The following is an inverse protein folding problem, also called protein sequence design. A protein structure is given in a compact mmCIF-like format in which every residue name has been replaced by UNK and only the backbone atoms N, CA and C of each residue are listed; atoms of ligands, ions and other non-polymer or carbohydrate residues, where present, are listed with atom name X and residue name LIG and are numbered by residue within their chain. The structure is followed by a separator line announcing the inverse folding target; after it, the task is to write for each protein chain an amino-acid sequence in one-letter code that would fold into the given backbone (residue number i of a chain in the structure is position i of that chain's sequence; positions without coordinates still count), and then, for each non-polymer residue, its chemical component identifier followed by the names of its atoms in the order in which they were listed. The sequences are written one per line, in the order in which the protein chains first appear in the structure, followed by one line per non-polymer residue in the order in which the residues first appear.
data_IF_375360637757
#
_entry.id   IF_375360637757
#
_cell.length_a   1.000
_cell.length_b   1.000
_cell.length_c   1.000
_cell.angle_alpha   90.00
_cell.angle_beta   90.00
_cell.angle_gamma   90.00
#
_symmetry.space_group_name_H-M   'P 1'
#
loop_
_entity.id
_entity.type
_entity.pdbx_description
1 polymer ?
#
# COMPACT_ATOMS: atom_id res chain seq x y z
N UNK A 1 5.77 5.05 -2.09
CA UNK A 1 6.20 3.92 -1.75
C UNK A 1 7.88 3.74 -1.10
N UNK A 2 8.43 5.35 -1.03
CA UNK A 2 9.23 5.85 0.39
C UNK A 2 9.20 5.32 1.53
N UNK A 3 7.97 5.34 2.09
CA UNK A 3 7.69 5.18 3.45
C UNK A 3 7.98 3.69 3.87
N UNK A 4 7.03 2.54 2.60
CA UNK A 4 7.57 1.36 2.52
C UNK A 4 8.95 1.01 2.29
N UNK A 5 9.87 2.00 1.56
CA UNK A 5 11.53 1.60 1.37
C UNK A 5 11.71 0.41 0.40
N UNK A 6 10.49 0.50 -0.18
CA UNK A 6 10.87 -0.62 -2.04
C UNK A 6 10.40 0.41 -2.92
N UNK A 7 10.76 -0.23 -4.27
CA UNK A 7 10.52 0.39 -5.29
C UNK A 7 8.92 0.53 -5.98
N UNK A 8 8.44 1.58 -6.39
CA UNK A 8 7.08 1.61 -7.01
C UNK A 8 6.64 0.00 -8.06
N UNK A 9 7.73 -0.40 -8.64
CA UNK A 9 7.74 -1.86 -9.03
C UNK A 9 6.97 -2.48 -8.43
N UNK A 10 7.96 -2.72 -7.06
CA UNK A 10 7.21 -3.60 -5.98
C UNK A 10 5.67 -3.39 -5.38
N UNK A 11 5.78 -2.60 -5.39
CA UNK A 11 4.61 -2.11 -4.80
C UNK A 11 2.95 -2.38 -6.01
N UNK A 12 3.56 -1.86 -7.24
CA UNK A 12 2.89 -2.92 -8.68
C UNK A 12 2.93 -4.48 -8.59
N UNK A 13 3.61 -5.12 -7.99
CA UNK A 13 3.68 -6.59 -7.86
C UNK A 13 2.59 -6.81 -6.59
N UNK A 14 3.12 -6.45 -5.79
CA UNK A 14 2.08 -6.51 -4.59
C UNK A 14 0.34 -6.45 -4.74
N UNK A 15 0.19 -5.03 -5.24
CA UNK A 15 -0.69 -4.92 -5.69
C UNK A 15 -1.66 -6.00 -6.77
N UNK A 16 -0.71 -6.85 -7.98
CA UNK A 16 -1.35 -7.58 -8.91
C UNK A 16 -1.19 -8.87 -7.77
N UNK A 17 -0.46 -9.57 -6.74
CA UNK A 17 -0.79 -10.71 -6.37
C UNK A 17 -1.98 -10.11 -4.87
N UNK A 18 -2.37 -9.56 -4.82
CA UNK A 18 -3.55 -8.76 -3.68
C UNK A 18 -3.10 -8.74 -1.65
N UNK A 19 -1.46 -8.65 -1.87
CA UNK A 19 -0.66 -8.16 -0.76
C UNK A 19 -0.86 -6.88 -0.43
N UNK A 20 -1.29 -5.92 -1.43
CA UNK A 20 -1.61 -4.70 -1.22
C UNK A 20 -2.54 -4.41 -2.24
N UNK A 21 -4.04 -4.24 -2.52
CA UNK A 21 -4.72 -3.83 -3.80
C UNK A 21 -4.96 -2.24 -3.19
N UNK A 22 -4.99 -1.48 -4.46
CA UNK A 22 -5.09 -0.43 -4.46
C UNK A 22 -6.69 -0.12 -4.52
N UNK A 23 -7.01 0.70 -3.50
CA UNK A 23 -8.42 1.13 -3.64
C UNK A 23 -8.97 2.22 -4.61
N UNK A 24 -8.30 2.76 -5.63
CA UNK A 24 -7.89 3.53 -6.34
C UNK A 24 -7.07 3.77 -7.09
N UNK A 25 -7.21 3.54 -8.57
CA UNK A 25 -5.84 4.53 -9.48
C UNK A 25 -6.72 5.00 -9.97
N UNK A 26 -5.72 6.38 -10.33
CA UNK A 26 -6.17 7.50 -11.20
C UNK A 26 -5.72 8.07 -12.32
N UNK A 27 -5.94 8.28 -13.35
CA UNK A 27 -5.68 8.40 -14.48
C UNK A 27 -4.20 8.50 -14.84
N UNK A 28 -3.73 9.00 -14.15
CA UNK A 28 -2.06 9.10 -14.21
C UNK A 28 -1.28 7.70 -14.13
N UNK A 29 -2.14 6.40 -13.53
CA UNK A 29 -2.05 5.54 -12.80
C UNK A 29 -1.22 6.00 -10.96
N UNK A 30 -1.17 6.80 -10.09
CA UNK A 30 -1.31 7.02 -9.14
C UNK A 30 -2.09 5.71 -8.17
N UNK A 31 -1.68 5.64 -7.69
CA UNK A 31 -2.27 3.93 -6.71
C UNK A 31 -2.66 4.96 -5.12
N UNK A 32 -4.01 4.66 -4.66
CA UNK A 32 -4.05 4.93 -3.74
C UNK A 32 -4.01 3.74 -2.30
N UNK A 33 -4.09 3.80 -1.39
CA UNK A 33 -4.03 2.36 -0.23
C UNK A 33 -4.98 2.92 0.80
N UNK A 34 -5.38 2.38 1.43
CA UNK A 34 -6.25 2.29 2.87
C UNK A 34 -4.74 2.51 3.47
N UNK A 35 -5.43 3.55 4.63
CA UNK A 35 -4.10 3.70 6.05
C UNK A 35 -3.66 2.77 6.53
N UNK A 36 -4.50 1.81 7.33
CA UNK A 36 -4.43 0.68 7.99
C UNK A 36 -3.60 -0.46 7.06
N UNK A 37 -3.92 -1.05 5.97
CA UNK A 37 -3.21 -1.66 5.05
C UNK A 37 -1.72 -1.31 4.89
N UNK A 38 -1.11 0.24 4.97
CA UNK A 38 0.40 0.41 4.64
C UNK A 38 0.26 0.64 6.46
N UNK A 39 0.02 0.80 7.28
CA UNK A 39 -0.14 0.50 8.30
C UNK A 39 0.36 -0.86 8.93
N UNK A 40 -0.42 -1.71 8.68
CA UNK A 40 -0.33 -3.23 8.52
C UNK A 40 1.13 -3.38 8.30
N UNK A 41 1.66 -3.20 6.89
CA UNK A 41 3.17 -3.30 6.19
C UNK A 41 4.24 -2.65 7.16
N UNK A 42 3.83 -1.78 7.75
CA UNK A 42 4.95 -1.37 8.62
C UNK A 42 5.09 -1.77 9.97
N UNK A 43 3.99 -3.21 10.24
CA UNK A 43 4.13 -3.39 11.53
C UNK A 43 3.27 -2.80 12.88
N UNK A 44 2.54 -1.59 12.54
CA UNK A 44 2.02 -0.71 12.86
C UNK A 44 0.53 -1.65 13.65
N UNK A 45 -0.05 -2.10 14.58
CA UNK A 45 -0.99 -2.27 14.99
C UNK A 45 -2.01 -0.87 15.24
N UNK A 46 -3.07 -0.07 14.79
CA UNK A 46 -3.25 0.11 15.25
C UNK A 46 -4.10 -0.02 17.10
N UNK A 47 -3.77 0.17 18.15
CA UNK A 47 -4.09 0.40 19.53
C UNK A 47 -5.60 0.81 19.26
N UNK A 48 -6.60 0.36 19.40
CA UNK A 48 -8.36 0.31 19.63
C UNK A 48 -7.98 1.13 21.08
N UNK A 49 -8.76 2.24 21.09
CA UNK A 49 -8.42 3.30 22.33
C UNK A 49 -10.20 2.72 22.96
#
# INVERSE_FOLDING_TARGET
AQILRVSPLTIKRWGKRGKLPAIRINSRGDRRYKKEAVLWLLGIQSKEV
#
